data_IF_857844010695
#
_entry.id   IF_857844010695
#
_cell.length_a   1.000
_cell.length_b   1.000
_cell.length_c   1.000
_cell.angle_alpha   90.00
_cell.angle_beta   90.00
_cell.angle_gamma   90.00
#
_symmetry.space_group_name_H-M   'P 1'
#
loop_
_entity.id
_entity.type
_entity.pdbx_description
1 polymer ?
#
# COMPACT_ATOMS: atom_id res chain seq x y z
N UNK A 1 4.55 12.43 8.81
CA UNK A 1 4.93 12.27 7.20
C UNK A 1 2.96 11.67 6.94
N UNK A 2 2.59 12.24 6.08
CA UNK A 2 1.29 12.34 5.30
C UNK A 2 1.79 11.64 3.64
N UNK A 3 0.47 10.86 3.30
CA UNK A 3 1.04 10.20 2.14
C UNK A 3 -0.33 10.33 0.89
N UNK A 4 -0.61 11.34 0.01
CA UNK A 4 -1.68 11.73 -0.80
C UNK A 4 -1.93 10.98 -1.92
N UNK A 5 -3.37 10.10 -2.21
CA UNK A 5 -3.49 9.10 -3.14
C UNK A 5 -4.87 9.13 -3.59
N UNK A 6 -4.67 10.43 -4.39
CA UNK A 6 -6.18 10.12 -5.56
C UNK A 6 -5.99 11.50 -6.26
N UNK A 7 -5.24 11.37 -7.23
CA UNK A 7 -5.86 12.55 -7.94
C UNK A 7 -6.57 12.24 -9.14
N UNK A 8 -7.69 12.53 -9.80
CA UNK A 8 -8.84 11.88 -10.48
C UNK A 8 -8.61 13.09 -11.87
N UNK A 9 -7.88 12.51 -12.61
CA UNK A 9 -7.70 13.43 -13.73
C UNK A 9 -9.45 13.28 -14.63
N UNK A 10 -9.65 14.17 -15.68
CA UNK A 10 -11.07 14.17 -16.30
C UNK A 10 -11.39 12.89 -17.29
N UNK A 11 -9.74 12.26 -17.37
CA UNK A 11 -9.44 10.74 -18.22
C UNK A 11 -9.54 9.79 -17.92
N UNK A 12 -8.80 9.81 -16.25
CA UNK A 12 -8.43 8.26 -16.33
C UNK A 12 -7.97 8.79 -14.49
N UNK A 13 -8.83 7.53 -14.18
CA UNK A 13 -8.41 7.48 -12.27
C UNK A 13 -7.01 7.31 -11.93
N UNK A 14 -6.05 7.68 -11.79
CA UNK A 14 -5.46 7.39 -11.80
C UNK A 14 -4.50 7.61 -9.60
N UNK A 15 -4.17 6.68 -8.86
CA UNK A 15 -3.40 6.32 -8.27
C UNK A 15 -2.14 7.24 -8.05
N UNK A 16 -1.69 8.32 -7.05
CA UNK A 16 -0.26 8.66 -7.15
C UNK A 16 0.05 8.70 -5.83
N UNK A 17 1.08 7.96 -5.53
CA UNK A 17 1.54 7.89 -4.17
C UNK A 17 2.35 8.89 -3.96
N UNK A 18 1.96 9.74 -2.95
CA UNK A 18 3.50 10.85 -2.56
C UNK A 18 3.00 10.99 -1.29
N UNK A 19 4.89 11.39 -0.83
CA UNK A 19 5.33 11.28 0.30
C UNK A 19 5.14 12.80 0.71
N UNK A 20 4.43 13.44 1.64
CA UNK A 20 4.15 14.64 2.30
C UNK A 20 5.06 14.82 3.54
N UNK A 21 6.47 14.63 2.97
CA UNK A 21 7.69 15.17 4.48
C UNK A 21 7.50 16.26 5.53
N UNK A 22 6.69 16.14 6.72
CA UNK A 22 6.91 17.24 7.72
C UNK A 22 8.22 17.56 8.61
N UNK A 23 8.72 16.66 8.33
CA UNK A 23 10.23 16.64 9.23
C UNK A 23 10.99 15.78 8.36
N UNK A 24 12.54 16.37 8.03
CA UNK A 24 13.50 15.76 7.99
C UNK A 24 14.98 16.14 8.34
N UNK A 25 15.08 15.18 9.07
CA UNK A 25 16.45 14.67 9.66
C UNK A 25 17.78 14.64 8.70
N UNK A 26 19.10 15.15 8.77
CA UNK A 26 20.36 14.50 8.30
C UNK A 26 20.90 13.32 9.35
N UNK A 27 20.95 12.24 9.11
CA UNK A 27 21.49 11.14 9.88
C UNK A 27 23.16 11.52 10.10
N UNK A 28 23.87 11.09 11.07
CA UNK A 28 25.19 11.31 11.11
C UNK A 28 25.87 9.79 10.93
N UNK A 29 27.04 9.87 9.94
CA UNK A 29 27.22 8.41 9.59
C UNK A 29 28.40 7.56 10.52
N UNK A 30 27.98 8.09 11.70
CA UNK A 30 28.36 7.85 13.30
C UNK A 30 27.50 7.15 14.25
N UNK A 31 25.92 7.09 13.95
CA UNK A 31 24.96 6.39 14.52
C UNK A 31 25.09 4.80 14.53
N UNK A 32 25.17 4.33 14.83
CA UNK A 32 25.04 2.99 15.02
C UNK A 32 23.71 2.11 14.29
N UNK A 33 23.80 0.96 13.70
CA UNK A 33 23.17 0.75 12.80
C UNK A 33 22.06 -0.14 13.40
N UNK A 34 21.95 0.20 14.79
CA UNK A 34 20.60 -0.82 15.76
C UNK A 34 19.30 -0.48 15.45
N UNK A 35 18.53 -1.18 14.42
CA UNK A 35 17.64 -1.78 14.05
C UNK A 35 17.04 -0.79 12.99
N UNK A 36 18.48 -0.32 12.08
CA UNK A 36 18.05 0.23 11.25
C UNK A 36 17.19 -0.54 10.21
N UNK A 37 15.87 -0.46 10.05
CA UNK A 37 14.76 -0.54 9.08
C UNK A 37 14.43 0.44 8.03
N UNK A 38 15.35 0.93 7.04
CA UNK A 38 15.59 2.26 6.17
C UNK A 38 14.03 2.39 5.48
N UNK A 39 13.31 1.36 5.82
CA UNK A 39 11.78 1.65 5.11
C UNK A 39 10.62 1.13 5.70
N UNK A 40 10.11 1.52 6.38
CA UNK A 40 8.92 1.00 7.26
C UNK A 40 7.71 2.36 7.39
N UNK A 41 6.47 1.64 6.95
CA UNK A 41 5.45 2.23 7.26
C UNK A 41 4.56 1.59 8.25
N UNK A 42 3.83 2.52 9.22
CA UNK A 42 2.58 2.35 9.82
C UNK A 42 1.49 2.88 9.15
N UNK A 43 0.30 2.45 8.97
CA UNK A 43 -0.89 2.50 8.81
C UNK A 43 -1.84 2.15 9.45
N UNK A 44 -2.78 3.08 10.17
CA UNK A 44 -4.11 2.92 10.78
C UNK A 44 -4.96 3.09 10.02
N UNK A 45 -5.98 2.48 9.59
CA UNK A 45 -6.88 2.59 9.03
C UNK A 45 -8.09 1.92 8.20
N UNK A 46 -9.59 1.84 7.28
CA UNK A 46 -10.18 0.99 6.97
C UNK A 46 -10.07 0.50 6.04
N UNK A 47 -10.24 -0.86 5.71
CA UNK A 47 -11.40 -1.24 4.35
C UNK A 47 -11.92 -1.00 3.85
N UNK A 48 -11.59 -0.24 2.76
CA UNK A 48 -12.94 0.43 1.99
C UNK A 48 -13.12 -0.41 0.80
N UNK A 49 -12.51 -1.25 0.01
CA UNK A 49 -12.82 -2.18 -1.14
C UNK A 49 -12.70 -3.61 -0.56
N UNK A 50 -13.57 -4.53 -1.19
CA UNK A 50 -13.26 -5.68 -0.42
C UNK A 50 -11.94 -6.27 -1.25
N UNK A 51 -11.16 -6.79 -0.19
CA UNK A 51 -9.66 -7.08 -0.69
C UNK A 51 -10.03 -8.21 -1.33
N UNK A 52 -9.13 -8.07 -2.41
CA UNK A 52 -8.89 -9.57 -3.82
C UNK A 52 -8.04 -10.46 -3.67
N UNK A 53 -8.28 -11.51 -2.75
CA UNK A 53 -7.37 -12.83 -2.44
C UNK A 53 -7.19 -13.67 -3.92
N UNK A 54 -6.01 -13.89 -4.43
CA UNK A 54 -5.49 -14.70 -5.30
C UNK A 54 -4.08 -15.29 -5.40
N UNK A 55 -3.88 -16.18 -6.22
CA UNK A 55 -2.54 -17.01 -6.04
C UNK A 55 -1.99 -16.99 -7.32
N UNK A 56 -0.45 -16.56 -7.42
CA UNK A 56 0.04 -16.29 -8.42
C UNK A 56 0.53 -17.83 -9.00
N UNK A 57 0.69 -17.66 -10.29
CA UNK A 57 1.07 -18.82 -11.23
C UNK A 57 2.29 -19.99 -9.82
N UNK A 58 3.24 -19.28 -9.62
CA UNK A 58 4.32 -19.85 -9.03
C UNK A 58 3.43 -20.61 -7.36
N UNK A 59 2.54 -20.31 -7.44
CA UNK A 59 1.87 -20.45 -5.73
C UNK A 59 2.01 -19.87 -4.78
N UNK A 60 2.01 -18.77 -4.85
CA UNK A 60 2.05 -17.97 -3.51
C UNK A 60 1.07 -17.21 -3.74
N UNK A 61 0.15 -17.37 -2.17
CA UNK A 61 -0.64 -16.16 -2.01
C UNK A 61 -0.60 -15.24 -1.87
N UNK A 62 -1.50 -14.15 -2.82
CA UNK A 62 -1.31 -12.77 -2.17
C UNK A 62 -2.77 -12.61 -1.85
N UNK A 63 -2.79 -11.21 -1.51
CA UNK A 63 -3.98 -10.23 -1.53
C UNK A 63 -3.91 -8.99 -1.65
N UNK A 64 -4.86 -8.00 -2.12
CA UNK A 64 -4.43 -7.15 -2.52
C UNK A 64 -6.10 -5.83 -1.29
N UNK A 65 -5.31 -5.28 -0.87
CA UNK A 65 -6.02 -4.70 0.22
C UNK A 65 -6.09 -2.85 -0.58
N UNK A 66 -7.47 -2.27 -0.43
CA UNK A 66 -7.25 -0.88 -0.76
C UNK A 66 -7.35 0.00 0.88
N UNK A 67 -6.65 0.87 1.58
CA UNK A 67 -6.41 1.02 2.97
C UNK A 67 -7.61 2.18 2.54
N UNK A 68 -8.35 2.85 3.49
CA UNK A 68 -8.62 4.58 4.03
C UNK A 68 -7.91 4.63 4.71
N UNK A 69 -7.13 5.50 4.80
CA UNK A 69 -6.32 6.25 6.03
C UNK A 69 -7.07 7.39 5.93
N UNK A 70 -8.05 8.15 7.22
CA UNK A 70 -8.32 9.35 7.73
C UNK A 70 -7.21 10.29 8.02
N UNK A 71 -7.30 11.52 7.64
CA UNK A 71 -6.35 13.03 7.84
C UNK A 71 -7.11 13.58 8.41
N UNK A 72 -7.11 14.07 9.63
CA UNK A 72 -7.77 15.57 10.06
C UNK A 72 -8.16 16.45 8.99
N UNK A 73 -9.40 16.84 9.59
CA UNK A 73 -10.15 17.45 8.69
C UNK A 73 -10.86 16.91 7.24
N UNK A 74 -11.43 15.76 7.58
CA UNK A 74 -12.47 15.08 6.55
C UNK A 74 -11.67 14.53 5.25
N UNK A 75 -10.21 14.44 5.01
CA UNK A 75 -9.90 13.68 3.91
C UNK A 75 -9.47 12.60 4.38
N UNK A 76 -9.49 11.81 3.14
CA UNK A 76 -8.57 10.54 3.11
C UNK A 76 -7.61 9.95 2.19
N UNK A 77 -7.00 9.22 2.64
CA UNK A 77 -5.27 8.61 1.66
C UNK A 77 -6.01 7.37 1.27
N UNK A 78 -5.97 6.56 0.10
CA UNK A 78 -6.33 5.66 -0.35
C UNK A 78 -5.13 5.09 -0.92
N UNK A 79 -4.69 4.06 -0.09
CA UNK A 79 -3.06 3.28 -0.21
C UNK A 79 -3.35 1.82 -0.30
N UNK A 80 -2.81 1.59 -1.60
CA UNK A 80 -2.89 -0.01 -1.97
C UNK A 80 -1.72 -0.54 -1.18
N UNK A 81 -2.31 -1.60 -0.82
CA UNK A 81 -1.20 -2.29 0.31
C UNK A 81 -1.36 -4.00 -0.76
N UNK A 82 -0.22 -4.84 -0.39
CA UNK A 82 0.08 -6.18 -1.12
C UNK A 82 0.17 -7.28 0.64
N UNK A 83 -0.61 -8.15 0.39
CA UNK A 83 -0.05 -9.16 1.44
C UNK A 83 -0.38 -10.30 0.84
N UNK A 84 1.10 -11.24 1.76
CA UNK A 84 1.36 -12.38 1.15
C UNK A 84 0.99 -13.47 2.05
N UNK A 85 1.31 -14.76 1.78
CA UNK A 85 0.75 -15.78 2.38
C UNK A 85 0.02 -15.58 3.55
N UNK A 86 0.52 -15.89 4.76
CA UNK A 86 -1.01 -16.22 5.91
C UNK A 86 -0.77 -14.83 5.99
N UNK A 87 -0.75 -13.68 5.92
CA UNK A 87 -0.92 -12.08 5.84
C UNK A 87 -2.19 -11.92 4.60
N UNK A 88 -1.94 -12.60 3.70
CA UNK A 88 -2.64 -12.79 2.21
C UNK A 88 -4.33 -13.57 2.90
N UNK A 89 -4.10 -15.05 3.18
CA UNK A 89 -5.36 -15.37 3.85
C UNK A 89 -6.20 -14.41 5.25
N UNK A 90 -5.30 -14.09 5.66
CA UNK A 90 -5.91 -12.93 6.81
C UNK A 90 -6.55 -11.47 6.00
N UNK A 91 -6.17 -11.35 5.45
CA UNK A 91 -6.92 -10.08 4.54
C UNK A 91 -7.81 -10.55 3.53
N UNK A 92 -7.88 -11.88 3.18
CA UNK A 92 -8.77 -12.27 2.08
C UNK A 92 -9.89 -12.38 3.15
N UNK A 93 -10.14 -12.70 4.04
CA UNK A 93 -11.38 -13.28 5.30
C UNK A 93 -11.79 -11.48 5.80
N UNK A 94 -11.27 -10.35 5.52
CA UNK A 94 -11.83 -9.08 6.24
C UNK A 94 -12.29 -8.22 5.00
N UNK A 95 -13.77 -7.80 5.79
CA UNK A 95 -15.09 -6.50 4.97
C UNK A 95 -14.80 -5.67 4.89
N UNK A 96 -15.21 -4.58 4.42
CA UNK A 96 -15.38 -3.37 3.78
C UNK A 96 -15.81 -2.53 5.32
N UNK A 97 -15.04 -1.99 5.70
CA UNK A 97 -15.28 -1.10 6.93
C UNK A 97 -14.35 -1.49 7.81
N UNK A 98 -13.88 -2.55 8.09
CA UNK A 98 -12.95 -3.32 9.77
C UNK A 98 -11.97 -2.18 9.53
N UNK A 99 -11.60 -2.22 10.99
CA UNK A 99 -10.92 -1.64 11.08
C UNK A 99 -9.47 -1.99 11.43
N UNK A 100 -8.44 -1.46 10.56
CA UNK A 100 -7.34 -2.47 10.32
C UNK A 100 -5.90 -1.46 11.03
N UNK A 101 -4.57 -2.48 11.67
CA UNK A 101 -3.35 -1.73 11.77
C UNK A 101 -2.67 -2.43 11.05
N UNK A 102 -2.25 -1.49 9.79
CA UNK A 102 -0.57 -2.11 8.51
C UNK A 102 0.56 -1.88 9.09
N UNK A 103 2.07 -2.55 8.79
CA UNK A 103 2.93 -2.79 9.02
C UNK A 103 3.95 -2.91 7.76
N UNK A 104 4.63 -2.32 6.92
CA UNK A 104 4.88 -2.83 6.25
C UNK A 104 6.08 -2.01 5.57
N UNK A 105 6.50 -1.45 4.45
CA UNK A 105 7.47 -1.38 3.58
C UNK A 105 6.86 -0.75 2.37
N UNK A 106 7.30 0.81 1.35
CA UNK A 106 6.88 0.60 0.44
C UNK A 106 7.89 0.45 -0.82
N UNK A 107 6.76 -0.29 -1.54
CA UNK A 107 8.13 -0.81 -2.93
C UNK A 107 7.32 -0.12 -4.05
N UNK A 108 7.70 -0.44 -5.08
CA UNK A 108 7.67 -0.65 -6.47
C UNK A 108 7.47 -1.96 -7.53
N UNK A 109 6.40 -1.71 -8.13
CA UNK A 109 6.41 -3.33 -8.78
C UNK A 109 6.05 -2.42 -10.29
N UNK A 110 6.79 -3.35 -11.29
CA UNK A 110 6.54 -3.14 -12.70
C UNK A 110 5.23 -4.49 -13.17
N UNK A 111 4.58 -3.53 -13.87
CA UNK A 111 3.49 -4.32 -14.74
C UNK A 111 3.09 -4.05 -15.87
N UNK A 112 2.60 -4.94 -16.49
CA UNK A 112 2.61 -4.81 -17.83
C UNK A 112 0.96 -4.12 -18.63
N UNK A 113 0.26 -3.04 -19.18
CA UNK A 113 -0.61 -2.62 -19.31
C UNK A 113 -0.82 -2.85 -20.49
N UNK A 114 -1.75 -3.47 -21.42
CA UNK A 114 -2.26 -4.14 -22.41
C UNK A 114 -2.99 -2.82 -23.07
N UNK A 115 -2.57 -1.22 -23.70
CA UNK A 115 -3.35 -0.61 -24.56
C UNK A 115 -4.32 -0.98 -25.56
N UNK A 116 -3.80 -1.51 -26.41
CA UNK A 116 -4.29 -2.15 -27.52
C UNK A 116 -4.09 -3.26 -27.62
N UNK A 117 -4.52 -4.15 -28.87
CA UNK A 117 -4.39 -5.27 -29.34
C UNK A 117 -2.91 -5.78 -29.32
N UNK A 118 -2.03 -5.20 -30.14
CA UNK A 118 -0.59 -5.15 -30.26
C UNK A 118 0.29 -4.19 -29.62
N UNK A 119 0.06 -3.41 -28.07
CA UNK A 119 0.35 -2.80 -27.72
C UNK A 119 0.40 -2.83 -26.36
N UNK A 120 1.55 -3.40 -25.61
CA UNK A 120 2.14 -3.56 -24.28
C UNK A 120 3.01 -2.70 -23.86
N UNK A 121 2.27 -1.77 -22.93
CA UNK A 121 3.27 -0.75 -22.17
C UNK A 121 3.64 -1.42 -20.52
N UNK A 122 4.74 -0.34 -20.23
CA UNK A 122 5.66 -1.05 -18.88
C UNK A 122 4.73 -0.04 -18.14
N UNK A 123 4.58 -0.35 -16.83
CA UNK A 123 4.35 0.59 -15.91
C UNK A 123 4.66 0.60 -14.41
N UNK A 124 4.66 1.13 -13.44
CA UNK A 124 5.42 1.28 -12.45
C UNK A 124 4.02 1.44 -11.22
N UNK A 125 3.84 0.39 -10.59
CA UNK A 125 2.73 0.97 -9.23
C UNK A 125 3.64 0.98 -8.08
N UNK A 126 2.93 1.88 -7.03
CA UNK A 126 3.88 1.84 -5.53
C UNK A 126 2.63 1.53 -5.03
N UNK A 127 2.97 0.62 -3.91
CA UNK A 127 2.54 0.12 -2.87
C UNK A 127 2.99 -0.66 -1.45
N UNK A 128 2.49 -0.75 -0.51
CA UNK A 128 2.75 -0.90 0.87
C UNK A 128 2.83 -2.41 0.57
N UNK A 129 4.45 -2.83 1.12
CA UNK A 129 3.93 -4.33 1.13
C UNK A 129 4.02 -4.73 2.82
N UNK A 130 2.77 -5.45 2.86
CA UNK A 130 2.42 -5.93 4.15
C UNK A 130 3.27 -6.71 5.01
N UNK A 131 4.30 -6.73 5.96
CA UNK A 131 4.91 -7.51 7.01
C UNK A 131 4.16 -8.05 8.09
N UNK A 132 3.22 -7.09 8.89
CA UNK A 132 2.06 -7.62 10.16
C UNK A 132 0.49 -6.48 9.24
N UNK A 133 -0.03 -7.27 9.95
CA UNK A 133 -1.55 -6.85 9.74
C UNK A 133 -2.01 -7.03 10.84
N UNK A 134 -2.81 -6.30 11.78
CA UNK A 134 -3.90 -6.56 13.08
C UNK A 134 -5.24 -5.89 13.02
N UNK A 135 -6.16 -6.89 13.28
CA UNK A 135 -7.86 -6.15 13.54
C UNK A 135 -7.81 -5.02 14.86
N UNK A 136 -8.01 -4.38 14.52
CA UNK A 136 -8.22 -3.06 15.69
C UNK A 136 -9.98 -2.79 16.05
N UNK A 137 -10.08 -2.62 17.01
CA UNK A 137 -11.29 -2.60 17.44
C UNK A 137 -12.24 -0.96 17.49
#
# INVERSE_FOLDING_TARGET
>A
VGSEMCIRDRTKNRLILSVFVREIEQLDEDEPEEENRPNQIYLDGYICKAPVYRMTPLGREIADVLLAVNRAYGKSDYIPCICWGRNARFAGKLQVGEHVAIWGRIQSREYQKRIDNDQVVSRVAYEVSVSKMECLE
#
